data_IF_268173388323
#
_entry.id   IF_268173388323
#
_cell.length_a   1.000
_cell.length_b   1.000
_cell.length_c   1.000
_cell.angle_alpha   90.00
_cell.angle_beta   90.00
_cell.angle_gamma   90.00
#
_symmetry.space_group_name_H-M   'P 1'
#
loop_
_entity.id
_entity.type
_entity.pdbx_description
1 polymer ?
#
# COMPACT_ATOMS: atom_id res chain seq x y z
N UNK A 1 15.04 -8.75 -1.99
CA UNK A 1 14.43 -9.57 -1.13
C UNK A 1 13.48 -9.71 0.18
N UNK A 2 12.81 -8.36 -0.22
CA UNK A 2 11.80 -7.72 0.31
C UNK A 2 10.40 -7.28 -0.18
N UNK A 3 10.39 -7.43 -1.79
CA UNK A 3 9.36 -6.72 -2.46
C UNK A 3 8.98 -7.63 -3.19
N UNK A 4 7.84 -8.51 -2.28
CA UNK A 4 7.31 -9.75 -2.71
C UNK A 4 6.27 -10.14 -2.11
N UNK A 5 6.00 -9.38 -0.91
CA UNK A 5 4.86 -9.58 -0.16
C UNK A 5 3.64 -8.78 0.25
N UNK A 6 2.93 -8.29 -0.99
CA UNK A 6 1.68 -7.18 -1.00
C UNK A 6 0.93 -7.80 -1.78
N UNK A 7 0.18 -9.03 -1.63
CA UNK A 7 -1.06 -9.13 -2.24
C UNK A 7 -2.30 -9.07 -1.61
N UNK A 8 -2.63 -7.94 -1.69
CA UNK A 8 -3.82 -7.14 -1.42
C UNK A 8 -5.08 -7.76 -1.89
N UNK A 9 -5.73 -8.53 -1.50
CA UNK A 9 -6.74 -9.00 -2.15
C UNK A 9 -7.86 -8.58 -1.91
N UNK A 10 -8.66 -7.98 -3.16
CA UNK A 10 -9.86 -7.39 -3.12
C UNK A 10 -10.84 -8.44 -3.42
N UNK A 11 -11.56 -9.03 -2.16
CA UNK A 11 -12.45 -10.15 -1.74
C UNK A 11 -13.87 -9.59 -3.02
N UNK A 12 -14.10 -10.27 -3.79
CA UNK A 12 -15.70 -9.72 -4.10
C UNK A 12 -16.48 -10.36 -4.06
N UNK A 13 -17.81 -10.37 -3.06
CA UNK A 13 -18.52 -10.82 -2.42
C UNK A 13 -19.62 -11.97 -3.59
N UNK A 14 -19.42 -13.29 -3.61
CA UNK A 14 -20.59 -13.97 -4.40
C UNK A 14 -21.42 -14.67 -3.16
N UNK A 15 -22.88 -14.87 -3.10
CA UNK A 15 -23.30 -15.63 -2.23
C UNK A 15 -23.00 -17.55 -2.79
N UNK A 16 -23.54 -18.03 -1.97
CA UNK A 16 -24.38 -19.30 -1.85
C UNK A 16 -24.15 -20.83 -0.90
N UNK A 17 -24.94 -20.59 0.25
CA UNK A 17 -25.66 -21.72 0.79
C UNK A 17 -24.52 -22.47 1.73
N UNK A 18 -25.01 -23.10 3.33
CA UNK A 18 -24.31 -23.84 4.34
C UNK A 18 -24.17 -25.38 4.33
N UNK A 19 -22.62 -25.65 4.30
CA UNK A 19 -23.30 -27.56 4.37
C UNK A 19 -21.66 -27.25 5.63
N UNK A 20 -22.27 -28.49 6.51
CA UNK A 20 -22.03 -29.14 7.89
C UNK A 20 -20.06 -29.04 7.59
N UNK A 21 -19.87 -28.98 8.68
CA UNK A 21 -18.51 -29.21 9.58
C UNK A 21 -17.56 -30.56 9.17
N UNK A 22 -16.68 -30.25 7.87
CA UNK A 22 -15.86 -31.35 8.26
C UNK A 22 -14.89 -30.88 9.48
N UNK A 23 -14.20 -32.12 9.85
CA UNK A 23 -13.39 -32.65 10.67
C UNK A 23 -11.95 -32.56 10.48
N UNK A 24 -11.15 -31.41 9.82
CA UNK A 24 -10.07 -31.30 9.35
C UNK A 24 -9.31 -29.74 9.67
N UNK A 25 -9.51 -29.22 10.53
CA UNK A 25 -8.96 -27.81 10.50
C UNK A 25 -7.65 -28.26 11.14
N UNK A 26 -6.71 -28.48 10.33
CA UNK A 26 -5.05 -28.15 9.94
C UNK A 26 -4.79 -27.42 8.70
N UNK A 27 -5.23 -26.72 8.30
CA UNK A 27 -4.77 -25.84 7.23
C UNK A 27 -5.33 -24.61 7.17
N UNK A 28 -4.14 -23.96 8.39
CA UNK A 28 -4.22 -22.26 8.21
C UNK A 28 -3.11 -21.77 9.18
N UNK A 29 -2.18 -22.72 9.64
CA UNK A 29 -0.87 -22.49 10.56
C UNK A 29 0.21 -21.83 9.94
N UNK A 30 0.13 -21.85 7.81
CA UNK A 30 0.84 -21.53 7.44
C UNK A 30 0.73 -19.84 6.26
N UNK A 31 -0.67 -19.48 6.78
CA UNK A 31 -0.90 -18.32 6.47
C UNK A 31 0.33 -17.10 6.70
N UNK A 32 1.00 -16.40 5.69
CA UNK A 32 1.80 -15.26 5.64
C UNK A 32 1.02 -14.31 6.71
N UNK A 33 1.62 -13.45 7.76
CA UNK A 33 1.38 -12.55 8.09
C UNK A 33 0.65 -11.71 6.89
N UNK A 34 -0.62 -11.01 7.86
CA UNK A 34 -1.42 -10.36 6.67
C UNK A 34 -1.83 -8.99 7.71
N UNK A 35 -1.61 -7.83 7.37
CA UNK A 35 -2.32 -6.82 7.58
C UNK A 35 -2.83 -5.89 6.99
N UNK A 36 -4.11 -4.90 7.61
CA UNK A 36 -4.93 -4.20 7.53
C UNK A 36 -4.72 -2.48 7.78
N UNK A 37 -4.61 -1.81 6.81
CA UNK A 37 -5.12 -0.27 6.97
C UNK A 37 -6.08 0.07 6.88
N UNK A 38 -6.95 1.05 7.86
CA UNK A 38 -8.17 1.81 6.92
C UNK A 38 -7.77 2.97 5.93
N UNK A 39 -8.67 2.76 5.05
CA UNK A 39 -8.25 3.92 4.27
C UNK A 39 -10.22 4.98 3.98
N UNK A 40 -9.93 6.18 3.66
CA UNK A 40 -10.97 7.10 3.58
C UNK A 40 -12.07 6.50 2.05
N UNK A 41 -11.53 6.01 1.31
CA UNK A 41 -11.96 5.91 0.02
C UNK A 41 -11.49 4.29 -0.54
N UNK A 42 -11.84 3.56 -1.54
CA UNK A 42 -11.38 2.56 -2.22
C UNK A 42 -10.05 2.65 -2.99
N UNK A 43 -9.15 2.13 -2.34
CA UNK A 43 -7.67 1.91 -3.05
C UNK A 43 -7.22 1.21 -4.54
N UNK A 44 -7.46 1.48 -5.71
CA UNK A 44 -6.87 1.06 -7.29
C UNK A 44 -5.67 0.49 -7.09
N UNK A 45 -4.51 1.38 -6.64
CA UNK A 45 -3.02 1.08 -6.58
C UNK A 45 -2.60 1.20 -5.79
N UNK A 46 -1.47 0.06 -5.13
CA UNK A 46 -1.06 0.13 -3.98
C UNK A 46 0.53 -0.35 -4.60
N UNK A 47 1.72 0.95 -3.87
CA UNK A 47 3.21 0.60 -4.65
C UNK A 47 3.93 0.78 -3.38
N UNK A 48 4.57 0.00 -3.23
CA UNK A 48 5.90 0.49 -1.99
C UNK A 48 7.13 0.86 -2.83
N UNK A 49 7.77 2.10 -2.50
CA UNK A 49 9.23 2.55 -3.43
C UNK A 49 10.12 1.50 -3.00
N UNK A 50 10.88 0.94 -3.96
CA UNK A 50 11.70 0.09 -4.24
C UNK A 50 12.94 0.86 -4.12
N UNK A 51 12.91 1.89 -3.52
CA UNK A 51 14.37 2.49 -3.31
C UNK A 51 14.01 2.95 -1.29
N UNK A 52 15.56 3.09 -1.33
CA UNK A 52 15.62 3.36 0.58
C UNK A 52 15.18 4.60 0.37
N UNK A 53 13.86 4.46 0.97
CA UNK A 53 13.91 5.82 1.43
C UNK A 53 15.06 6.51 2.52
N UNK A 54 15.87 6.13 3.22
CA UNK A 54 16.76 6.75 4.49
C UNK A 54 15.77 6.73 6.12
N UNK A 55 14.86 6.41 5.70
CA UNK A 55 14.23 5.66 7.21
C UNK A 55 14.05 4.86 7.32
N UNK A 56 14.02 3.89 7.93
CA UNK A 56 13.81 2.22 8.56
C UNK A 56 12.57 2.09 8.57
N UNK A 57 11.33 2.95 8.04
CA UNK A 57 9.87 2.88 7.49
C UNK A 57 10.10 2.79 6.53
N UNK A 58 9.18 1.41 5.97
CA UNK A 58 9.09 1.27 4.02
C UNK A 58 8.52 2.20 3.59
N UNK A 59 8.42 3.17 2.43
CA UNK A 59 7.39 4.31 1.63
C UNK A 59 6.53 3.04 1.12
N UNK A 60 5.18 3.86 1.13
CA UNK A 60 4.45 3.09 0.22
C UNK A 60 3.53 4.19 -0.33
N UNK A 61 2.62 4.33 -1.13
CA UNK A 61 2.09 5.53 -1.42
C UNK A 61 0.61 4.63 -2.26
N UNK A 62 -0.39 5.24 -1.98
CA UNK A 62 -1.68 4.51 -2.49
C UNK A 62 -2.69 4.92 -3.28
N UNK A 63 -3.42 5.00 -4.80
CA UNK A 63 -3.78 5.66 -5.31
C UNK A 63 -5.11 5.33 -5.32
N UNK A 64 -6.18 6.25 -4.67
CA UNK A 64 -7.87 6.08 -4.41
C UNK A 64 -8.39 7.15 -5.95
N UNK A 65 -9.87 6.94 -6.03
CA UNK A 65 -10.54 7.54 -6.81
C UNK A 65 -10.08 8.88 -7.08
N UNK A 66 -10.11 10.02 -5.86
CA UNK A 66 -9.68 11.29 -6.77
C UNK A 66 -8.23 11.75 -5.54
N UNK A 67 -6.91 10.82 -5.22
CA UNK A 67 -6.10 11.15 -4.45
C UNK A 67 -5.03 10.11 -4.52
N UNK A 68 -3.67 10.84 -4.08
CA UNK A 68 -2.59 8.97 -3.94
C UNK A 68 -2.48 9.70 -2.66
N UNK A 69 -2.54 8.92 -1.47
CA UNK A 69 -1.67 9.08 -0.31
C UNK A 69 -0.28 8.74 -0.46
N UNK A 70 0.62 8.92 -0.27
CA UNK A 70 2.32 9.02 0.38
C UNK A 70 2.12 8.72 1.76
N UNK A 71 2.96 7.62 2.41
CA UNK A 71 3.26 7.38 4.00
C UNK A 71 4.03 6.35 3.75
N UNK A 72 4.44 5.89 5.34
CA UNK A 72 5.30 5.15 5.65
C UNK A 72 4.87 4.17 6.39
N UNK A 73 5.30 2.87 6.31
CA UNK A 73 4.22 1.81 6.83
C UNK A 73 6.11 0.81 7.62
N UNK A 74 5.72 0.84 8.98
CA UNK A 74 6.57 0.15 9.86
C UNK A 74 5.87 -1.23 10.08
N UNK A 75 6.22 -2.53 9.83
CA UNK A 75 5.69 -3.38 10.43
C UNK A 75 6.30 -4.26 11.79
N UNK A 76 5.25 -4.88 12.58
CA UNK A 76 5.98 -5.82 13.99
C UNK A 76 7.21 -6.33 14.01
N UNK A 77 7.35 -6.87 12.82
CA UNK A 77 8.88 -7.81 12.20
C UNK A 77 10.15 -6.64 12.45
N UNK A 78 9.69 -5.32 12.00
CA UNK A 78 10.83 -4.38 11.76
C UNK A 78 11.31 -3.94 13.23
N UNK A 79 9.64 -3.53 13.93
CA UNK A 79 9.82 -2.67 15.40
C UNK A 79 9.10 -3.69 16.49
N UNK A 80 9.68 -4.28 17.31
CA UNK A 80 8.96 -4.68 18.28
C UNK A 80 7.95 -4.19 19.23
N UNK A 81 7.82 -2.54 19.51
CA UNK A 81 6.78 -1.80 19.85
C UNK A 81 5.99 -1.73 19.12
N UNK A 82 5.48 -1.94 17.79
CA UNK A 82 4.53 -1.66 16.74
C UNK A 82 3.58 -2.68 16.76
N UNK A 83 2.39 -2.76 17.22
CA UNK A 83 1.29 -3.59 17.60
C UNK A 83 1.13 -4.05 16.06
N UNK A 84 1.37 -5.41 15.06
CA UNK A 84 0.71 -4.85 13.76
C UNK A 84 1.44 -4.61 12.83
N UNK A 85 0.58 -3.49 12.06
CA UNK A 85 1.19 -2.30 11.78
C UNK A 85 1.12 -1.09 11.54
N UNK A 86 1.84 -0.14 11.56
CA UNK A 86 1.83 1.37 11.58
C UNK A 86 1.56 1.94 9.96
N UNK A 87 1.20 2.36 9.88
CA UNK A 87 1.07 3.37 8.34
C UNK A 87 0.72 5.16 9.07
N UNK A 88 1.91 5.88 8.98
CA UNK A 88 1.86 7.31 8.49
C UNK A 88 1.62 8.13 7.36
N UNK A 89 0.44 8.64 7.07
CA UNK A 89 0.27 9.65 6.33
C UNK A 89 1.35 10.55 6.02
N UNK A 90 2.30 10.52 5.41
CA UNK A 90 3.15 12.19 5.25
C UNK A 90 2.35 12.97 4.05
N UNK A 91 1.36 12.90 2.94
CA UNK A 91 1.20 13.70 1.78
C UNK A 91 0.47 13.26 1.63
N UNK A 92 -1.09 13.72 1.02
CA UNK A 92 -2.18 13.67 0.26
C UNK A 92 -2.37 14.54 -1.63
N UNK A 93 -1.95 14.05 -1.87
CA UNK A 93 -2.12 14.59 -3.74
C UNK A 93 -3.36 14.82 -4.08
N UNK A 94 -3.94 15.53 -4.44
CA UNK A 94 -5.20 15.51 -5.19
C UNK A 94 -5.08 15.24 -6.21
N UNK A 95 -5.83 14.52 -7.00
CA UNK A 95 -6.18 14.15 -8.37
C UNK A 95 -7.59 14.18 -8.79
N UNK A 96 -7.75 14.72 -10.10
CA UNK A 96 -9.53 14.48 -10.12
C UNK A 96 -10.11 13.44 -11.17
N UNK A 97 -9.07 12.50 -11.25
CA UNK A 97 -9.39 10.75 -11.66
C UNK A 97 -8.88 10.21 -10.60
N UNK A 98 -9.76 8.91 -11.36
CA UNK A 98 -9.17 7.77 -10.48
C UNK A 98 -7.73 7.04 -11.13
N UNK A 99 -6.82 7.20 -10.32
CA UNK A 99 -5.24 6.39 -10.50
C UNK A 99 -5.54 5.20 -11.08
N UNK A 100 -4.70 4.58 -11.75
CA UNK A 100 -4.72 3.52 -12.19
C UNK A 100 -3.32 3.06 -12.23
N UNK A 101 -2.60 3.17 -11.79
CA UNK A 101 -0.79 2.94 -11.97
C UNK A 101 -0.08 4.24 -10.89
N UNK A 102 0.76 3.94 -10.75
CA UNK A 102 2.12 4.58 -10.12
C UNK A 102 3.40 4.17 -10.12
N UNK A 103 4.40 4.96 -10.53
CA UNK A 103 5.67 4.50 -10.36
C UNK A 103 6.95 5.33 -9.50
N UNK A 104 7.59 4.95 -8.92
CA UNK A 104 8.12 5.80 -7.89
C UNK A 104 9.74 6.46 -8.65
N UNK A 105 10.28 7.77 -8.30
CA UNK A 105 11.41 8.12 -8.51
C UNK A 105 12.67 7.85 -7.87
N UNK A 106 13.49 7.28 -8.15
CA UNK A 106 14.71 7.10 -7.37
C UNK A 106 14.87 8.28 -6.23
N UNK A 107 14.77 9.13 -6.74
CA UNK A 107 14.73 10.69 -5.66
C UNK A 107 13.45 10.87 -4.53
N UNK A 108 12.86 10.02 -4.34
CA UNK A 108 12.22 9.83 -3.28
C UNK A 108 12.71 9.38 -1.97
N UNK A 109 12.88 10.51 -1.18
CA UNK A 109 13.58 10.68 0.28
C UNK A 109 13.41 11.21 1.30
N UNK A 110 13.71 10.36 2.69
CA UNK A 110 12.92 10.92 3.92
C UNK A 110 13.98 11.82 4.76
N UNK A 111 15.20 11.03 4.76
CA UNK A 111 16.75 11.09 5.28
C UNK A 111 16.87 12.92 5.59
N UNK A 112 16.61 13.69 4.55
CA UNK A 112 17.52 14.78 4.51
C UNK A 112 16.16 16.00 4.16
N UNK A 113 16.04 16.68 3.64
CA UNK A 113 14.99 17.27 3.11
C UNK A 113 13.84 16.38 2.74
N UNK A 114 12.78 15.66 3.46
CA UNK A 114 11.83 15.31 2.56
C UNK A 114 11.43 15.50 1.41
N UNK A 115 11.73 14.68 0.15
CA UNK A 115 11.68 14.79 -1.16
C UNK A 115 10.81 13.78 -1.22
N UNK A 116 9.43 13.76 -1.99
CA UNK A 116 8.20 12.82 -2.71
C UNK A 116 8.73 13.01 -4.22
N UNK A 117 8.96 11.92 -5.06
CA UNK A 117 8.85 12.16 -6.09
C UNK A 117 8.19 11.20 -6.96
N UNK A 118 7.34 10.74 -7.67
CA UNK A 118 6.62 10.10 -8.55
C UNK A 118 5.87 10.41 -9.86
N UNK A 119 5.22 9.45 -10.51
CA UNK A 119 4.69 9.40 -11.99
C UNK A 119 3.53 9.04 -11.56
N UNK A 120 2.21 9.46 -11.86
CA UNK A 120 0.84 8.71 -11.84
C UNK A 120 0.41 8.81 -13.21
N UNK A 121 -0.50 7.55 -13.74
CA UNK A 121 -1.37 7.27 -14.68
C UNK A 121 -2.91 7.38 -14.21
N UNK A 122 -3.75 7.68 -15.48
CA UNK A 122 -5.24 7.96 -14.68
C UNK A 122 -5.54 7.74 -16.28
N UNK A 123 -7.10 7.59 -16.05
CA UNK A 123 -7.80 7.38 -17.04
C UNK A 123 -7.80 8.20 -18.40
N UNK A 124 -7.44 9.23 -18.12
CA UNK A 124 -7.50 10.14 -18.84
C UNK A 124 -5.78 10.35 -20.24
N UNK A 125 -5.44 9.22 -20.43
CA UNK A 125 -4.36 8.52 -20.54
C UNK A 125 -2.71 9.56 -20.17
N UNK A 126 -3.32 10.46 -19.53
CA UNK A 126 -1.67 11.06 -19.29
C UNK A 126 -0.73 10.38 -18.28
N UNK A 127 0.36 10.95 -18.26
CA UNK A 127 1.31 11.18 -17.15
C UNK A 127 1.39 11.94 -16.39
N UNK A 128 1.73 12.00 -15.29
CA UNK A 128 1.66 13.33 -14.20
C UNK A 128 3.03 13.10 -13.50
N UNK A 129 3.66 13.87 -13.57
CA UNK A 129 5.25 13.94 -12.29
C UNK A 129 4.62 14.71 -10.81
N UNK A 130 4.38 13.88 -9.66
CA UNK A 130 3.72 14.49 -8.84
C UNK A 130 5.78 14.87 -7.84
N UNK A 131 5.66 15.83 -7.10
CA UNK A 131 6.64 16.54 -6.52
C UNK A 131 5.95 16.99 -5.30
N UNK A 132 6.87 16.80 -4.34
CA UNK A 132 6.85 17.59 -3.01
C UNK A 132 7.95 18.03 -2.20
#
# INVERSE_FOLDING_TARGET
YLIQRAHLKTNLISDLKPTLPDPNMQEDLTRSPSYTVTCEDYVHVVEFSPFSSGSPASLLAYGGNQYVVVGTCLFQEEDMEVDGVQFNALRAFHHDLRVDTLAWSPESRLDRIPTIRFCTAAADRKIRLLTS
#
